data_IF_398942771113
#
_entry.id   IF_398942771113
#
_cell.length_a   1.000
_cell.length_b   1.000
_cell.length_c   1.000
_cell.angle_alpha   90.00
_cell.angle_beta   90.00
_cell.angle_gamma   90.00
#
_symmetry.space_group_name_H-M   'P 1'
#
loop_
_entity.id
_entity.type
_entity.pdbx_description
1 polymer ?
#
# COMPACT_ATOMS: atom_id res chain seq x y z
N UNK A 1 17.11 1.68 7.45
CA UNK A 1 18.47 3.01 7.32
C UNK A 1 18.85 4.22 7.74
N UNK A 2 16.96 4.68 7.66
CA UNK A 2 17.17 6.45 8.74
C UNK A 2 17.62 6.68 9.18
N UNK A 3 17.03 5.17 10.38
CA UNK A 3 17.42 5.44 11.85
C UNK A 3 18.83 5.23 12.09
N UNK A 4 19.68 4.32 11.35
CA UNK A 4 20.92 3.85 11.73
C UNK A 4 21.56 5.37 10.62
N UNK A 5 21.46 5.80 9.97
CA UNK A 5 21.77 7.34 9.61
C UNK A 5 21.57 8.29 10.80
N UNK A 6 20.68 8.21 11.02
CA UNK A 6 20.33 9.42 12.28
C UNK A 6 21.10 8.84 13.57
N UNK A 7 21.36 7.31 14.01
CA UNK A 7 22.08 7.21 15.07
C UNK A 7 23.76 7.75 14.76
N UNK A 8 24.06 7.18 13.51
CA UNK A 8 25.12 7.53 13.15
C UNK A 8 26.26 8.98 13.37
N UNK A 9 24.53 9.60 12.62
CA UNK A 9 25.08 11.20 12.64
C UNK A 9 24.60 11.37 14.26
N UNK A 10 24.15 11.22 14.56
CA UNK A 10 24.22 11.39 16.33
C UNK A 10 25.35 10.77 17.32
N UNK A 11 26.24 9.95 16.60
CA UNK A 11 27.43 8.97 17.11
C UNK A 11 28.44 10.05 16.76
N UNK A 12 28.74 11.04 15.36
CA UNK A 12 29.80 11.69 15.16
C UNK A 12 29.13 12.79 15.94
N UNK A 13 28.21 13.06 16.75
CA UNK A 13 27.66 14.09 17.94
C UNK A 13 28.63 14.33 18.79
N UNK A 14 29.38 12.94 19.78
CA UNK A 14 30.41 12.89 20.80
C UNK A 14 31.57 12.98 20.16
N UNK A 15 32.02 13.39 19.09
CA UNK A 15 33.03 13.54 18.85
C UNK A 15 33.67 15.08 18.40
N UNK A 16 32.93 16.34 19.11
CA UNK A 16 32.97 17.56 18.77
C UNK A 16 32.12 18.01 17.68
N UNK A 17 31.52 19.17 17.89
CA UNK A 17 31.15 20.30 17.16
C UNK A 17 32.04 20.31 15.86
N UNK A 18 31.89 19.71 14.48
CA UNK A 18 32.62 20.46 13.47
C UNK A 18 32.48 21.64 12.71
N UNK A 19 31.24 22.12 13.68
CA UNK A 19 30.67 23.58 12.91
C UNK A 19 30.64 24.66 14.41
N UNK A 20 31.12 25.36 14.99
CA UNK A 20 30.90 26.63 15.69
C UNK A 20 30.03 27.59 15.28
N UNK A 21 28.90 27.60 15.77
CA UNK A 21 27.90 28.44 15.74
C UNK A 21 28.18 29.44 16.57
N UNK A 22 27.93 30.91 16.46
CA UNK A 22 27.24 31.82 17.04
C UNK A 22 25.68 32.12 17.37
N UNK A 23 25.23 32.85 18.83
CA UNK A 23 23.68 32.42 18.95
C UNK A 23 23.27 33.00 17.56
N UNK A 24 23.51 34.24 16.93
CA UNK A 24 22.62 34.33 15.79
C UNK A 24 22.57 33.76 14.88
N UNK A 25 23.54 33.12 14.50
CA UNK A 25 23.61 31.21 13.11
C UNK A 25 22.46 30.45 14.18
N UNK A 26 22.56 30.37 15.13
CA UNK A 26 21.65 29.31 15.79
C UNK A 26 20.24 29.73 15.57
N UNK A 27 19.49 30.92 16.06
CA UNK A 27 18.62 31.38 16.11
C UNK A 27 17.92 31.61 14.29
N UNK A 28 18.90 31.82 13.24
CA UNK A 28 19.06 31.68 11.91
C UNK A 28 18.54 29.98 11.80
N UNK A 29 19.48 29.49 11.74
CA UNK A 29 19.57 27.96 11.44
C UNK A 29 18.08 27.51 11.67
N UNK A 30 17.79 27.11 13.10
CA UNK A 30 16.58 26.64 13.59
C UNK A 30 15.61 27.20 13.21
N UNK A 31 15.34 28.27 13.20
CA UNK A 31 13.85 29.29 12.62
C UNK A 31 13.69 28.86 11.49
N UNK A 32 14.58 28.64 10.53
CA UNK A 32 14.62 28.39 8.84
C UNK A 32 14.39 26.87 8.78
N UNK A 33 15.33 26.03 9.29
CA UNK A 33 15.00 24.73 9.39
C UNK A 33 13.04 23.94 9.96
N UNK A 34 12.84 25.08 10.79
CA UNK A 34 11.62 24.65 11.30
C UNK A 34 10.41 25.29 10.16
N UNK A 35 10.19 26.31 9.34
CA UNK A 35 9.96 27.09 8.10
C UNK A 35 9.64 26.13 7.40
N UNK A 36 10.87 25.95 6.75
CA UNK A 36 11.17 24.92 5.37
C UNK A 36 10.48 23.28 5.66
N UNK A 37 10.97 22.77 7.03
CA UNK A 37 10.26 21.57 6.74
C UNK A 37 8.75 21.79 6.81
N UNK A 38 8.41 22.82 7.65
CA UNK A 38 6.36 22.96 7.69
C UNK A 38 5.88 22.84 6.08
N UNK A 39 6.32 24.21 5.24
CA UNK A 39 6.54 24.50 3.99
C UNK A 39 6.27 23.06 2.98
N UNK A 40 7.67 22.48 2.89
CA UNK A 40 7.42 20.90 2.33
C UNK A 40 6.91 20.17 2.75
N UNK A 41 6.26 20.10 4.21
CA UNK A 41 5.28 19.03 4.53
C UNK A 41 3.64 19.15 3.80
N UNK A 42 3.57 20.62 4.21
CA UNK A 42 2.28 21.29 3.34
C UNK A 42 2.16 20.99 1.77
N UNK A 43 3.05 20.60 1.12
CA UNK A 43 3.22 20.41 -0.35
C UNK A 43 3.08 19.26 -0.36
N UNK A 44 3.74 18.47 0.53
CA UNK A 44 4.03 16.76 0.39
C UNK A 44 2.35 16.37 0.71
N UNK A 45 1.87 16.44 2.04
CA UNK A 45 0.01 16.71 1.77
C UNK A 45 -0.68 16.84 1.29
N UNK A 46 -0.40 18.22 0.50
CA UNK A 46 -0.98 18.36 -0.74
C UNK A 46 -1.63 17.09 -1.71
N UNK A 47 -0.13 17.00 -2.34
CA UNK A 47 0.37 16.20 -3.39
C UNK A 47 -0.47 14.82 -3.23
N UNK A 48 0.03 14.22 -1.84
CA UNK A 48 -1.36 13.39 -1.36
C UNK A 48 -2.29 12.87 -1.44
N UNK A 49 -2.77 13.95 -1.38
CA UNK A 49 -4.46 13.90 -1.52
C UNK A 49 -4.82 14.16 -2.99
N UNK A 50 -4.07 14.61 -4.04
CA UNK A 50 -4.51 15.00 -5.25
C UNK A 50 -3.53 13.37 -5.41
N UNK A 51 -2.60 12.87 -5.39
CA UNK A 51 -2.24 11.64 -5.93
C UNK A 51 -3.39 10.62 -5.16
N UNK A 52 -4.00 10.28 -3.83
CA UNK A 52 -4.62 9.63 -3.59
C UNK A 52 -5.72 9.45 -4.47
N UNK A 53 -6.81 10.95 -4.77
CA UNK A 53 -7.42 10.70 -5.77
C UNK A 53 -7.50 10.21 -7.13
N UNK A 54 -6.01 10.53 -7.58
CA UNK A 54 -6.10 9.78 -9.02
C UNK A 54 -6.07 8.33 -8.84
N UNK A 55 -5.70 8.05 -8.31
CA UNK A 55 -5.15 6.62 -7.80
C UNK A 55 -6.75 5.69 -7.62
N UNK A 56 -7.76 6.32 -6.74
CA UNK A 56 -8.77 6.40 -7.04
C UNK A 56 -10.15 6.48 -8.00
N UNK A 57 -9.36 7.02 -8.88
CA UNK A 57 -9.86 7.08 -10.24
C UNK A 57 -9.47 5.98 -11.21
N UNK A 58 -8.02 5.89 -11.20
CA UNK A 58 -7.54 4.27 -11.77
C UNK A 58 -8.64 3.36 -11.61
N UNK A 59 -9.13 2.95 -10.13
CA UNK A 59 -9.45 1.90 -9.50
C UNK A 59 -10.93 1.74 -9.85
N UNK A 60 -11.49 2.64 -10.39
CA UNK A 60 -13.28 2.97 -11.16
C UNK A 60 -12.97 2.66 -12.09
N UNK A 61 -11.74 3.20 -12.90
CA UNK A 61 -11.97 2.86 -15.09
C UNK A 61 -11.68 1.59 -14.61
N UNK A 62 -10.70 0.86 -13.78
CA UNK A 62 -10.38 -0.47 -14.04
C UNK A 62 -10.65 -1.20 -12.42
N UNK A 63 -11.48 -2.16 -12.65
CA UNK A 63 -11.82 -2.95 -11.16
C UNK A 63 -10.65 -3.95 -10.91
N UNK A 64 -10.02 -4.40 -11.95
CA UNK A 64 -8.87 -5.24 -11.29
C UNK A 64 -7.54 -5.17 -10.77
N UNK A 65 -7.71 -3.66 -10.84
CA UNK A 65 -6.48 -2.47 -10.13
C UNK A 65 -6.98 -2.60 -8.60
N UNK A 66 -8.23 -2.51 -7.84
CA UNK A 66 -8.31 -2.52 -7.04
C UNK A 66 -7.50 -2.82 -5.66
N UNK A 67 -7.09 -4.08 -5.22
CA UNK A 67 -5.93 -4.64 -4.73
C UNK A 67 -4.60 -3.77 -4.71
N UNK A 68 -4.19 -3.94 -5.97
CA UNK A 68 -3.21 -3.23 -6.05
C UNK A 68 -3.21 -1.66 -5.35
N UNK A 69 -3.98 -1.09 -6.33
CA UNK A 69 -4.47 0.63 -5.79
C UNK A 69 -4.20 0.80 -4.31
N UNK A 70 -5.05 -0.42 -3.82
CA UNK A 70 -5.45 -0.16 -1.92
C UNK A 70 -4.44 -0.68 -1.17
N UNK A 71 -3.47 -1.60 -1.96
CA UNK A 71 -2.28 -1.45 -1.48
C UNK A 71 -1.09 -0.63 -1.26
N UNK A 72 -1.33 0.08 -2.32
CA UNK A 72 -0.53 2.02 -2.83
C UNK A 72 -1.06 2.71 -1.86
N UNK A 73 -2.46 2.85 -1.59
CA UNK A 73 -2.68 3.87 -0.55
C UNK A 73 -2.55 3.79 0.74
N UNK A 74 -2.73 2.32 1.05
CA UNK A 74 -2.14 1.72 2.37
C UNK A 74 -0.94 2.12 2.81
N UNK A 75 0.19 1.56 2.10
CA UNK A 75 1.73 2.03 2.33
C UNK A 75 1.95 3.75 2.19
N UNK A 76 1.68 4.22 1.16
CA UNK A 76 1.68 5.74 1.08
C UNK A 76 1.01 6.54 2.25
N UNK A 77 -0.18 6.00 3.14
CA UNK A 77 -0.67 6.85 4.11
C UNK A 77 0.11 6.02 5.48
N UNK A 78 0.79 5.44 5.96
CA UNK A 78 1.75 4.84 6.79
C UNK A 78 2.99 5.32 6.40
N UNK A 79 3.61 5.79 5.36
CA UNK A 79 4.67 6.83 5.19
C UNK A 79 4.75 7.80 5.40
N UNK A 80 3.63 8.55 4.96
CA UNK A 80 3.32 10.18 5.23
C UNK A 80 2.81 10.39 6.52
N UNK A 81 2.13 9.24 7.20
CA UNK A 81 2.07 9.12 8.96
C UNK A 81 3.25 9.23 9.76
N UNK A 82 4.47 8.51 9.32
CA UNK A 82 5.88 8.47 9.97
C UNK A 82 6.70 9.87 9.45
N UNK A 83 6.37 10.24 8.11
CA UNK A 83 6.83 12.14 7.88
C UNK A 83 5.99 12.74 8.91
N UNK A 84 4.71 12.71 8.95
CA UNK A 84 4.38 13.74 9.93
C UNK A 84 5.04 13.60 11.30
N UNK A 85 5.23 12.65 11.88
CA UNK A 85 5.50 12.46 13.60
C UNK A 85 7.29 13.17 13.38
N UNK A 86 7.59 12.62 12.04
CA UNK A 86 9.34 13.25 11.99
C UNK A 86 9.52 14.67 11.73
N UNK A 87 8.13 15.49 11.32
CA UNK A 87 7.98 16.69 11.34
C UNK A 87 8.49 17.77 12.30
N UNK A 88 6.97 16.93 12.92
CA UNK A 88 6.62 17.36 14.16
C UNK A 88 7.87 17.46 15.60
N UNK A 89 8.56 16.36 15.29
CA UNK A 89 9.79 16.32 15.87
C UNK A 89 10.79 17.15 15.57
N UNK A 90 11.12 17.66 14.59
CA UNK A 90 11.78 18.51 13.84
C UNK A 90 11.38 19.90 14.20
N UNK A 91 10.00 20.14 14.15
CA UNK A 91 9.49 21.38 14.42
C UNK A 91 9.82 21.81 16.02
N UNK A 92 9.79 20.51 16.75
CA UNK A 92 9.93 20.80 18.51
C UNK A 92 11.49 21.03 18.91
N UNK A 93 12.30 20.16 18.07
CA UNK A 93 13.13 20.06 18.51
C UNK A 93 13.93 21.58 18.20
N UNK A 94 13.49 22.12 16.87
CA UNK A 94 14.40 23.44 16.47
C UNK A 94 13.51 24.43 17.41
N UNK A 95 12.52 24.24 18.05
CA UNK A 95 11.76 25.23 18.83
C UNK A 95 12.87 25.06 20.53
N UNK A 96 13.37 23.91 20.88
CA UNK A 96 13.78 23.51 21.90
C UNK A 96 15.52 24.11 21.57
N UNK A 97 15.69 23.66 20.41
CA UNK A 97 17.32 23.93 20.34
C UNK A 97 17.70 25.75 20.98
N UNK A 98 16.67 26.66 20.14
CA UNK A 98 16.22 27.82 20.03
C UNK A 98 16.26 28.42 21.72
N UNK A 99 15.05 27.43 22.39
CA UNK A 99 14.75 27.86 23.54
C UNK A 99 16.57 27.85 25.07
N UNK A 100 16.53 26.89 24.16
CA UNK A 100 17.97 26.40 25.02
C UNK A 100 19.10 27.26 24.99
N UNK A 101 18.99 28.09 23.68
CA UNK A 101 20.58 28.70 23.25
C UNK A 101 20.48 29.32 24.54
N UNK A 102 20.02 30.47 24.90
CA UNK A 102 20.32 31.02 26.24
C UNK A 102 20.75 30.74 28.39
N UNK A 103 20.51 28.98 27.61
CA UNK A 103 21.50 27.88 28.69
C UNK A 103 22.85 27.75 28.78
N UNK A 104 23.71 27.90 29.93
CA UNK A 104 24.97 28.06 29.81
C UNK A 104 26.02 26.85 30.00
N UNK A 105 24.86 25.33 30.05
CA UNK A 105 25.32 24.56 29.44
C UNK A 105 25.63 24.11 28.30
N UNK A 106 27.08 24.24 28.19
CA UNK A 106 27.57 23.93 26.88
C UNK A 106 27.28 22.35 25.82
N UNK A 107 27.77 21.57 26.96
CA UNK A 107 27.36 19.72 26.59
C UNK A 107 26.09 19.71 25.88
N UNK A 108 24.84 20.48 26.68
CA UNK A 108 23.77 19.98 26.60
C UNK A 108 23.15 20.60 25.31
N UNK A 109 23.95 21.83 24.97
CA UNK A 109 23.62 22.93 24.20
C UNK A 109 24.22 22.25 22.94
N UNK A 110 25.22 21.66 22.46
CA UNK A 110 25.77 21.06 21.72
C UNK A 110 24.99 19.62 21.09
N UNK A 111 25.04 18.76 22.01
CA UNK A 111 24.43 17.47 21.80
C UNK A 111 22.81 17.90 21.30
N UNK A 112 21.77 19.24 21.50
CA UNK A 112 20.66 19.76 21.42
C UNK A 112 20.81 19.96 19.67
N UNK A 113 21.70 20.90 19.86
CA UNK A 113 21.78 21.25 17.96
C UNK A 113 21.75 20.17 17.50
N UNK A 114 22.86 19.36 17.23
CA UNK A 114 23.30 18.38 16.82
C UNK A 114 21.95 17.34 16.60
N UNK A 115 21.41 16.75 17.74
CA UNK A 115 20.38 16.23 17.14
C UNK A 115 19.29 16.74 16.52
N UNK A 116 18.72 18.13 16.65
CA UNK A 116 17.89 18.87 15.97
C UNK A 116 18.35 18.95 14.41
N UNK A 117 19.65 19.26 14.14
CA UNK A 117 19.71 19.24 12.80
C UNK A 117 19.89 17.99 11.96
N UNK A 118 20.41 16.72 13.11
CA UNK A 118 20.29 15.36 12.55
C UNK A 118 18.90 14.98 12.27
N UNK A 119 18.06 15.46 13.26
CA UNK A 119 16.42 15.08 12.81
C UNK A 119 15.73 16.01 11.54
N UNK A 120 15.89 17.34 11.25
CA UNK A 120 15.74 17.97 10.64
C UNK A 120 16.84 17.03 8.24
N UNK A 121 17.66 17.03 8.50
CA UNK A 121 18.48 16.30 7.68
C UNK A 121 17.14 14.96 6.87
N UNK A 122 17.55 14.23 8.64
CA UNK A 122 16.70 13.34 8.20
C UNK A 122 14.89 13.01 7.82
N UNK A 123 14.28 14.29 8.24
CA UNK A 123 12.87 14.87 7.60
C UNK A 123 13.01 14.72 6.29
N UNK A 124 14.06 15.68 5.76
CA UNK A 124 13.98 16.29 4.42
C UNK A 124 14.32 15.13 3.55
N UNK A 125 15.39 13.89 3.80
CA UNK A 125 15.69 12.41 3.51
C UNK A 125 14.04 11.49 3.11
N UNK A 126 13.30 11.66 3.76
CA UNK A 126 11.79 10.95 4.25
C UNK A 126 11.26 11.54 3.28
N UNK A 127 11.11 12.91 3.03
CA UNK A 127 9.99 13.87 2.02
C UNK A 127 10.44 13.41 0.70
N UNK A 128 11.57 13.71 0.43
CA UNK A 128 12.26 13.48 -0.72
C UNK A 128 12.00 11.64 -1.61
N UNK A 129 12.25 10.73 0.00
CA UNK A 129 12.03 9.36 -0.99
C UNK A 129 10.25 9.11 -1.12
N UNK A 130 9.69 10.01 0.02
CA UNK A 130 8.03 9.77 -0.52
C UNK A 130 7.78 10.14 -1.71
N UNK A 131 8.08 11.57 -2.28
CA UNK A 131 8.00 12.13 -3.55
C UNK A 131 8.53 11.25 -4.15
N UNK A 132 9.71 10.59 -4.71
CA UNK A 132 10.06 9.80 -5.58
C UNK A 132 9.43 8.35 -5.57
N UNK A 133 9.07 8.05 -4.62
CA UNK A 133 7.93 6.52 -4.29
C UNK A 133 6.91 6.86 -4.76
N UNK A 134 6.29 8.17 -4.68
CA UNK A 134 4.71 8.21 -4.76
C UNK A 134 4.85 8.66 -6.70
N UNK A 135 5.60 8.86 -7.01
CA UNK A 135 6.05 9.86 -8.72
C UNK A 135 6.45 8.65 -9.33
N UNK A 136 7.22 7.38 -9.07
CA UNK A 136 7.86 6.43 -9.21
C UNK A 136 6.67 5.98 -10.74
N UNK A 137 7.09 5.79 -11.86
CA UNK A 137 6.54 5.34 -13.18
C UNK A 137 6.45 3.52 -12.50
N UNK A 138 5.39 3.26 -12.99
CA UNK A 138 5.16 1.55 -12.72
C UNK A 138 5.04 1.14 -11.46
N UNK A 139 4.56 2.10 -10.65
CA UNK A 139 4.08 1.81 -9.36
C UNK A 139 2.73 0.46 -9.18
N UNK A 140 2.04 0.47 -10.11
CA UNK A 140 1.35 -0.29 -9.90
C UNK A 140 1.44 -1.79 -10.24
N UNK A 141 2.59 -1.84 -11.35
CA UNK A 141 3.30 -3.21 -11.44
C UNK A 141 3.89 -3.56 -10.87
N UNK A 142 4.82 -2.16 -9.36
CA UNK A 142 5.52 -2.99 -8.48
C UNK A 142 4.46 -3.71 -7.55
N UNK A 143 3.57 -2.83 -7.23
CA UNK A 143 2.26 -3.33 -6.42
C UNK A 143 1.75 -4.79 -6.46
N UNK A 144 1.57 -4.91 -7.69
CA UNK A 144 1.12 -6.39 -8.60
C UNK A 144 2.37 -6.96 -8.45
N UNK A 145 3.53 -7.07 -8.19
CA UNK A 145 4.00 -8.11 -8.28
C UNK A 145 4.33 -8.21 -6.93
N UNK A 146 4.05 -7.28 -5.95
CA UNK A 146 4.05 -7.95 -4.18
C UNK A 146 2.88 -8.93 -4.26
N UNK A 147 1.82 -8.47 -4.57
CA UNK A 147 0.64 -9.23 -4.22
C UNK A 147 0.86 -10.29 -4.83
N UNK A 148 1.57 -10.71 -6.29
CA UNK A 148 1.25 -12.23 -6.64
C UNK A 148 2.55 -12.70 -5.83
N UNK A 149 3.99 -11.92 -5.48
CA UNK A 149 4.69 -12.61 -4.41
C UNK A 149 4.26 -13.25 -3.18
N UNK A 150 2.99 -12.47 -2.69
CA UNK A 150 2.24 -12.59 -1.67
C UNK A 150 1.76 -13.91 -1.59
N UNK A 151 0.95 -14.20 -3.04
CA UNK A 151 -0.33 -15.40 -2.85
C UNK A 151 0.84 -16.53 -3.88
N UNK A 152 1.54 -16.67 -4.11
CA UNK A 152 2.16 -17.32 -4.74
C UNK A 152 3.85 -17.06 -4.50
N UNK A 153 4.54 -17.56 -3.22
CA UNK A 153 5.89 -17.23 -2.71
C UNK A 153 7.16 -18.61 -3.76
N UNK A 154 6.14 -19.26 -4.15
CA UNK A 154 6.72 -20.41 -4.48
C UNK A 154 7.06 -20.90 -6.16
N UNK A 155 6.38 -19.69 -6.74
CA UNK A 155 6.69 -18.91 -7.89
C UNK A 155 7.92 -18.84 -8.57
N UNK A 156 9.17 -19.07 -8.21
CA UNK A 156 10.59 -19.32 -8.45
C UNK A 156 10.77 -20.38 -7.81
N UNK A 157 10.39 -21.37 -7.53
CA UNK A 157 10.85 -22.63 -7.51
C UNK A 157 11.00 -23.88 -8.72
N UNK A 158 11.71 -24.62 -8.78
CA UNK A 158 11.99 -25.20 -9.56
C UNK A 158 10.47 -25.90 -10.57
N UNK A 159 9.40 -25.98 -9.47
CA UNK A 159 8.22 -26.62 -10.56
C UNK A 159 7.35 -25.49 -10.89
N UNK A 160 7.54 -25.08 -12.06
CA UNK A 160 6.66 -23.54 -12.70
C UNK A 160 5.78 -24.91 -12.76
N UNK A 161 4.32 -24.07 -12.65
CA UNK A 161 2.93 -24.35 -13.65
C UNK A 161 2.44 -24.19 -14.32
N UNK A 162 1.83 -24.72 -15.50
CA UNK A 162 1.18 -23.95 -16.69
C UNK A 162 0.14 -23.05 -16.19
N UNK A 163 0.34 -21.69 -16.60
CA UNK A 163 -0.39 -20.79 -16.69
C UNK A 163 -1.07 -20.76 -17.64
N UNK A 164 -1.09 -21.46 -18.57
CA UNK A 164 -2.35 -21.82 -19.33
C UNK A 164 -3.50 -22.27 -18.45
N UNK A 165 -3.17 -23.67 -17.82
CA UNK A 165 -4.06 -24.61 -17.10
C UNK A 165 -5.02 -23.66 -15.71
N UNK A 166 -3.60 -22.76 -15.26
CA UNK A 166 -4.78 -21.51 -14.14
C UNK A 166 -5.12 -20.88 -14.77
N UNK A 167 -5.11 -19.91 -16.29
CA UNK A 167 -6.24 -19.12 -16.78
C UNK A 167 -7.34 -19.93 -17.38
N UNK A 168 -7.26 -21.42 -17.36
CA UNK A 168 -8.29 -22.39 -17.87
C UNK A 168 -9.25 -22.57 -16.60
N UNK A 169 -8.70 -22.83 -15.57
CA UNK A 169 -9.22 -22.89 -14.41
C UNK A 169 -10.21 -21.82 -14.05
N UNK A 170 -9.36 -20.36 -13.92
CA UNK A 170 -9.78 -19.22 -13.18
C UNK A 170 -10.86 -18.64 -14.14
N UNK A 171 -11.00 -19.22 -15.53
CA UNK A 171 -12.31 -18.33 -16.53
C UNK A 171 -13.15 -19.35 -16.16
N UNK A 172 -12.83 -20.49 -16.09
CA UNK A 172 -14.57 -21.71 -15.45
C UNK A 172 -14.77 -20.97 -14.04
N UNK A 173 -14.13 -20.69 -13.15
CA UNK A 173 -14.61 -20.17 -11.93
C UNK A 173 -15.32 -19.10 -12.31
N UNK A 174 -14.39 -17.52 -12.96
CA UNK A 174 -15.01 -16.73 -13.52
C UNK A 174 -16.98 -16.96 -14.02
N UNK A 175 -16.60 -18.00 -14.68
CA UNK A 175 -18.26 -18.12 -15.59
C UNK A 175 -19.26 -18.44 -14.50
N UNK A 176 -18.66 -19.62 -13.38
CA UNK A 176 -19.82 -19.79 -12.43
C UNK A 176 -19.97 -18.64 -11.43
N UNK A 177 -19.07 -17.58 -10.82
CA UNK A 177 -19.04 -16.39 -10.65
C UNK A 177 -20.06 -15.65 -11.07
N UNK A 178 -20.46 -15.33 -12.12
CA UNK A 178 -20.70 -14.55 -12.84
C UNK A 178 -22.52 -15.34 -13.25
N UNK A 179 -22.39 -16.33 -13.57
CA UNK A 179 -23.61 -17.25 -13.61
C UNK A 179 -24.47 -17.16 -12.39
N UNK A 180 -24.22 -17.08 -11.12
CA UNK A 180 -24.30 -17.23 -9.68
C UNK A 180 -24.82 -15.97 -9.25
N UNK A 181 -23.65 -15.01 -9.84
CA UNK A 181 -24.29 -13.78 -9.91
C UNK A 181 -25.12 -12.78 -10.53
N UNK A 182 -25.70 -13.21 -11.74
CA UNK A 182 -26.82 -12.59 -12.54
C UNK A 182 -28.21 -12.29 -11.69
N UNK A 183 -28.99 -12.99 -10.86
CA UNK A 183 -30.18 -12.91 -10.14
C UNK A 183 -30.30 -11.18 -8.87
N UNK A 184 -28.71 -11.44 -8.80
CA UNK A 184 -28.04 -10.38 -7.83
C UNK A 184 -28.37 -9.13 -8.74
N UNK A 185 -27.52 -9.20 -9.70
CA UNK A 185 -27.31 -7.98 -10.68
C UNK A 185 -28.79 -7.28 -11.11
N UNK A 186 -29.98 -8.97 -11.68
CA UNK A 186 -30.80 -8.22 -11.89
C UNK A 186 -31.97 -7.20 -10.44
N UNK A 187 -31.70 -7.90 -9.76
CA UNK A 187 -32.42 -7.50 -8.62
C UNK A 187 -31.95 -5.73 -8.03
N UNK A 188 -30.70 -5.90 -8.37
CA UNK A 188 -30.00 -4.55 -7.94
C UNK A 188 -30.16 -3.61 -8.94
N UNK A 189 -30.86 -3.80 -10.29
CA UNK A 189 -30.57 -2.81 -11.51
C UNK A 189 -32.23 -2.13 -11.48
N UNK A 190 -33.51 -2.99 -10.65
CA UNK A 190 -35.14 -2.38 -10.49
C UNK A 190 -34.81 -0.89 -9.71
N UNK A 191 -33.90 -1.19 -8.76
CA UNK A 191 -34.48 -0.15 -7.26
C UNK A 191 -33.67 1.55 -7.93
N UNK A 192 -32.71 1.11 -8.21
CA UNK A 192 -31.91 2.55 -8.61
C UNK A 192 -31.82 2.36 -10.14
N UNK A 193 -32.40 3.15 -11.05
CA UNK A 193 -31.88 2.91 -12.77
C UNK A 193 -30.55 3.69 -12.53
N UNK A 194 -29.77 3.73 -12.37
CA UNK A 194 -28.53 3.85 -13.60
C UNK A 194 -27.83 3.57 -14.74
N UNK A 195 -27.87 3.93 -15.23
CA UNK A 195 -27.80 4.61 -17.14
C UNK A 195 -26.50 3.31 -17.45
N UNK A 196 -26.59 2.53 -16.85
CA UNK A 196 -24.71 1.33 -16.82
C UNK A 196 -25.14 0.22 -16.06
N UNK A 197 -25.62 -0.73 -16.20
CA UNK A 197 -25.32 -2.25 -14.93
C UNK A 197 -23.64 -1.96 -15.09
N UNK A 198 -23.53 -1.92 -14.04
CA UNK A 198 -21.53 -1.79 -13.36
C UNK A 198 -22.03 -3.20 -13.44
N UNK A 199 -21.36 -4.61 -13.94
CA UNK A 199 -20.77 -5.60 -13.44
C UNK A 199 -20.56 -5.68 -12.05
N UNK A 200 -20.81 -6.71 -11.27
CA UNK A 200 -20.07 -6.74 -10.31
C UNK A 200 -19.04 -7.48 -9.93
N UNK A 201 -17.65 -6.93 -9.66
CA UNK A 201 -16.61 -7.62 -9.21
C UNK A 201 -16.78 -9.18 -8.92
N UNK A 202 -15.72 -10.04 -9.33
CA UNK A 202 -15.82 -11.05 -8.76
C UNK A 202 -15.50 -11.36 -7.91
N UNK A 203 -14.48 -10.35 -7.22
CA UNK A 203 -14.37 -9.96 -5.55
C UNK A 203 -15.67 -9.91 -4.80
N UNK A 204 -16.63 -8.87 -5.27
CA UNK A 204 -17.82 -8.79 -4.59
C UNK A 204 -18.92 -9.89 -4.77
N UNK A 205 -19.15 -10.64 -5.96
CA UNK A 205 -19.83 -11.90 -6.18
C UNK A 205 -19.40 -12.86 -5.11
N UNK A 206 -18.08 -12.76 -4.86
CA UNK A 206 -17.49 -14.01 -3.69
C UNK A 206 -17.68 -13.14 -2.30
N UNK A 207 -18.29 -11.87 -2.25
CA UNK A 207 -18.69 -11.81 -0.60
C UNK A 207 -19.65 -12.01 -0.78
N UNK A 208 -20.81 -11.55 -1.63
CA UNK A 208 -22.03 -12.18 -1.73
C UNK A 208 -22.88 -13.78 -1.52
N UNK A 209 -21.80 -14.19 -1.88
CA UNK A 209 -21.50 -15.67 -2.00
C UNK A 209 -21.12 -16.49 -0.27
N UNK A 210 -20.10 -16.08 0.21
CA UNK A 210 -19.83 -16.03 1.59
C UNK A 210 -21.18 -15.60 2.78
N UNK A 211 -21.85 -14.52 2.49
CA UNK A 211 -22.78 -13.67 3.22
C UNK A 211 -24.31 -14.22 2.80
N UNK A 212 -24.16 -14.94 2.12
CA UNK A 212 -26.08 -15.90 1.66
C UNK A 212 -25.44 -17.64 2.20
N UNK A 213 -24.44 -17.43 2.93
CA UNK A 213 -23.58 -18.92 3.09
C UNK A 213 -23.50 -19.94 2.24
N UNK A 214 -23.30 -19.50 0.56
CA UNK A 214 -23.57 -20.51 -0.27
C UNK A 214 -22.01 -20.68 -0.40
N UNK A 215 -20.93 -20.38 -0.10
CA UNK A 215 -19.52 -20.72 0.10
C UNK A 215 -19.22 -21.05 1.65
N UNK A 216 -18.09 -21.45 2.27
CA UNK A 216 -17.83 -21.32 3.47
C UNK A 216 -16.39 -20.03 3.10
N UNK A 217 -15.61 -19.63 4.90
CA UNK A 217 -14.82 -18.85 5.11
C UNK A 217 -13.35 -19.68 4.16
N UNK A 218 -13.16 -20.60 4.41
CA UNK A 218 -11.95 -21.38 3.50
C UNK A 218 -11.67 -21.10 1.72
N UNK A 219 -13.28 -21.69 1.52
CA UNK A 219 -13.00 -21.46 -0.04
C UNK A 219 -13.25 -19.79 -0.20
N UNK A 220 -14.20 -19.58 0.42
CA UNK A 220 -13.57 -17.65 0.06
C UNK A 220 -12.55 -17.05 0.21
N UNK A 221 -11.67 -17.26 0.83
CA UNK A 221 -10.55 -17.08 1.29
C UNK A 221 -9.13 -17.40 -0.53
N UNK A 222 -9.35 -18.53 -0.14
CA UNK A 222 -8.84 -19.29 -1.56
C UNK A 222 -9.25 -18.81 -3.08
N UNK A 223 -10.61 -18.33 -3.34
CA UNK A 223 -11.35 -17.72 -4.27
C UNK A 223 -10.70 -16.06 -4.18
N UNK A 224 -10.95 -15.10 -3.43
CA UNK A 224 -9.95 -13.99 -3.29
C UNK A 224 -8.72 -13.98 -3.31
N UNK A 225 -7.81 -15.31 -3.05
CA UNK A 225 -6.80 -15.28 -3.73
C UNK A 225 -5.65 -15.12 -4.94
N UNK A 226 -7.11 -16.23 -5.89
CA UNK A 226 -7.11 -16.65 -6.68
C UNK A 226 -7.22 -15.30 -7.91
N UNK A 227 -8.05 -14.79 -7.49
CA UNK A 227 -9.07 -13.21 -8.00
C UNK A 227 -7.56 -12.37 -7.79
N UNK A 228 -7.14 -12.33 -7.05
CA UNK A 228 -5.93 -10.75 -6.45
C UNK A 228 -4.60 -11.68 -7.38
N UNK A 229 -4.42 -13.04 -7.44
CA UNK A 229 -3.77 -13.31 -8.79
C UNK A 229 -3.32 -12.97 -9.71
N UNK A 230 -4.61 -13.27 -10.34
CA UNK A 230 -5.12 -13.35 -11.66
C UNK A 230 -4.89 -11.86 -12.14
N UNK A 231 -5.55 -10.51 -11.46
CA UNK A 231 -5.40 -9.81 -11.73
C UNK A 231 -3.73 -8.90 -11.56
N UNK A 232 -3.17 -9.07 -10.34
CA UNK A 232 -1.69 -9.03 -10.24
C UNK A 232 -0.87 -9.49 -11.53
N UNK A 233 -1.43 -11.11 -12.19
CA UNK A 233 -0.26 -11.33 -13.96
C UNK A 233 -0.90 -10.46 -14.62
N UNK A 234 -2.35 -9.84 -14.90
CA UNK A 234 -2.77 -9.05 -15.59
C UNK A 234 -1.63 -7.93 -16.20
N UNK A 235 -1.70 -7.10 -14.86
CA UNK A 235 -1.17 -5.69 -14.60
C UNK A 235 0.38 -5.49 -14.27
N UNK A 236 1.02 -6.56 -15.19
CA UNK A 236 2.40 -6.40 -14.72
C UNK A 236 3.11 -7.22 -14.36
N UNK A 237 2.69 -8.21 -12.91
CA UNK A 237 3.20 -8.76 -12.76
C UNK A 237 3.55 -10.19 -13.34
N UNK A 238 4.92 -10.88 -13.40
CA UNK A 238 5.46 -12.03 -14.30
C UNK A 238 4.00 -13.31 -14.98
N UNK A 239 4.36 -13.70 -15.95
CA UNK A 239 3.46 -14.33 -16.23
C UNK A 239 3.83 -15.82 -16.08
N UNK A 240 3.73 -15.98 -14.39
CA UNK A 240 4.68 -17.00 -13.90
C UNK A 240 3.67 -17.24 -12.90
N UNK A 241 3.63 -18.74 -12.80
CA UNK A 241 2.54 -19.73 -11.68
C UNK A 241 3.36 -20.86 -11.18
N UNK A 242 3.52 -21.17 -9.54
CA UNK A 242 3.94 -22.51 -9.31
C UNK A 242 2.81 -23.31 -9.55
N UNK A 243 3.20 -24.85 -9.49
CA UNK A 243 2.42 -26.02 -9.78
C UNK A 243 1.56 -26.20 -8.91
N UNK A 244 2.09 -25.49 -7.87
CA UNK A 244 1.05 -25.64 -6.04
C UNK A 244 -0.36 -24.89 -6.15
N UNK A 245 -0.24 -23.54 -7.28
CA UNK A 245 -1.55 -22.56 -7.30
C UNK A 245 -1.85 -22.80 -8.72
N UNK A 246 -1.42 -24.34 -9.70
CA UNK A 246 -1.89 -25.05 -10.52
C UNK A 246 -3.45 -25.85 -10.22
N UNK A 247 -2.59 -26.28 -9.02
CA UNK A 247 -3.70 -27.95 -8.28
C UNK A 247 -4.69 -27.08 -7.53
N UNK A 248 -4.20 -25.89 -6.78
CA UNK A 248 -5.30 -25.46 -5.96
C UNK A 248 -6.33 -24.34 -6.71
N UNK A 249 -6.04 -23.79 -7.89
CA UNK A 249 -6.81 -23.28 -9.10
C UNK A 249 -7.74 -24.30 -9.15
N UNK A 250 -7.14 -25.51 -9.64
CA UNK A 250 -8.14 -26.83 -9.69
C UNK A 250 -9.34 -27.67 -8.75
N UNK A 251 -8.88 -27.69 -7.74
CA UNK A 251 -9.43 -28.16 -6.09
C UNK A 251 -10.75 -27.32 -6.22
N UNK A 252 -9.81 -25.46 -5.89
CA UNK A 252 -11.13 -24.37 -5.69
C UNK A 252 -12.45 -24.16 -6.84
N UNK A 253 -11.75 -25.34 -8.36
CA UNK A 253 -12.95 -25.06 -8.74
C UNK A 253 -14.15 -25.99 -9.31
N UNK A 254 -13.22 -27.27 -8.52
CA UNK A 254 -13.74 -28.39 -8.00
C UNK A 254 -15.09 -28.08 -6.90
N UNK A 255 -14.43 -28.03 -6.12
CA UNK A 255 -15.20 -27.35 -4.69
C UNK A 255 -16.44 -26.35 -5.14
N UNK A 256 -15.97 -25.43 -5.72
CA UNK A 256 -16.85 -24.09 -6.14
C UNK A 256 -18.23 -24.92 -6.95
N UNK A 257 -17.86 -25.94 -8.01
CA UNK A 257 -18.90 -26.07 -8.60
C UNK A 257 -19.94 -27.06 -7.67
N UNK A 258 -18.76 -28.04 -6.75
CA UNK A 258 -19.83 -29.16 -5.93
C UNK A 258 -20.80 -27.92 -5.06
N UNK A 259 -20.29 -27.32 -4.23
CA UNK A 259 -21.34 -26.54 -3.36
C UNK A 259 -21.95 -25.86 -4.23
N UNK A 260 -22.05 -24.84 -5.14
CA UNK A 260 -23.09 -24.37 -5.90
C UNK A 260 -24.27 -25.19 -6.56
N UNK A 261 -23.80 -26.66 -6.76
CA UNK A 261 -24.62 -27.75 -7.54
C UNK A 261 -25.77 -28.34 -6.47
N UNK A 262 -24.91 -28.49 -4.80
CA UNK A 262 -26.17 -28.85 -3.93
C UNK A 262 -26.75 -27.78 -3.45
N UNK A 263 -26.16 -26.95 -3.31
CA UNK A 263 -27.91 -25.34 -3.50
C UNK A 263 -28.81 -25.18 -4.40
N UNK A 264 -28.16 -25.15 -5.75
CA UNK A 264 -29.45 -25.82 -6.27
C UNK A 264 -30.91 -26.54 -6.31
N UNK A 265 -30.15 -27.87 -5.49
CA UNK A 265 -31.05 -29.17 -5.73
C UNK A 265 -31.87 -28.40 -4.08
N UNK A 266 -31.62 -27.79 -3.20
CA UNK A 266 -31.87 -27.14 -1.89
C UNK A 266 -33.24 -26.31 -2.09
N UNK A 267 -33.47 -25.67 -2.97
CA UNK A 267 -34.71 -24.61 -3.38
C UNK A 267 -35.63 -25.58 -3.81
N UNK A 268 -36.65 -25.10 -2.93
CA UNK A 268 -38.20 -25.93 -3.35
C UNK A 268 -39.01 -25.66 -4.27
#
# INVERSE_FOLDING_TARGET
>A
MLVLLSTVSSGVAFSDATIILNENQILYLFSTSGQVIAAIYGLTLTGFIFFRNELSREEIEDETLVEAVESLKSRYFVLLAFITVLVILTILSSNLAIAYEGSGKAASKTLLLNVAQSTFVTSLMAVSYFIFDVIHPKRIELASKGLQAKVDPSRTAQAKGSLEDFLRNYNQIETLLEHVGKPFQETTSSAYATKYPRRLSNARLTDFLLRNGKVDKDLYQRLRELITLRNSIIHGADPVVSQDIVEASAKVLEELRTTLTEHENDEP
#
